data_IF_113620411225
#
_entry.id   IF_113620411225
#
_cell.length_a   1.000
_cell.length_b   1.000
_cell.length_c   1.000
_cell.angle_alpha   90.00
_cell.angle_beta   90.00
_cell.angle_gamma   90.00
#
_symmetry.space_group_name_H-M   'P 1'
#
loop_
_entity.id
_entity.type
_entity.pdbx_description
1 polymer ?
#
# COMPACT_ATOMS: atom_id res chain seq x y z
N UNK A 1 18.44 -8.89 -5.68
CA UNK A 1 17.31 -8.36 -5.34
C UNK A 1 18.60 -8.13 -3.65
N UNK A 2 19.17 -9.01 -2.72
CA UNK A 2 20.06 -8.38 -1.31
C UNK A 2 20.54 -6.77 -1.98
N UNK A 3 21.38 -6.62 -2.87
CA UNK A 3 21.99 -5.36 -3.49
C UNK A 3 21.26 -4.19 -3.57
N UNK A 4 20.22 -4.60 -4.11
CA UNK A 4 18.89 -3.70 -4.84
C UNK A 4 18.25 -3.93 -3.34
N UNK A 5 18.35 -3.96 -2.46
CA UNK A 5 17.51 -3.89 -0.94
C UNK A 5 18.80 -3.05 0.08
N UNK A 6 20.03 -3.76 -0.05
CA UNK A 6 21.04 -2.68 0.49
C UNK A 6 21.19 -1.37 -0.15
N UNK A 7 21.20 -1.11 -1.51
CA UNK A 7 20.68 0.23 -2.22
C UNK A 7 19.74 0.82 -1.66
N UNK A 8 19.04 0.16 -1.84
CA UNK A 8 17.30 0.99 -1.58
C UNK A 8 16.94 1.28 -0.12
N UNK A 9 17.94 0.25 1.06
CA UNK A 9 18.18 0.93 2.39
C UNK A 9 18.66 2.03 2.93
N UNK A 10 19.77 2.23 2.04
CA UNK A 10 21.25 3.16 2.15
C UNK A 10 20.14 4.46 1.52
N UNK A 11 19.49 4.64 0.69
CA UNK A 11 18.90 6.07 0.16
C UNK A 11 17.69 6.26 0.88
N UNK A 12 16.84 5.71 1.88
CA UNK A 12 15.51 5.49 2.59
C UNK A 12 16.31 6.07 4.37
N UNK A 13 17.59 5.29 4.54
CA UNK A 13 17.89 5.65 5.92
C UNK A 13 18.80 6.32 5.98
N UNK A 14 19.46 6.79 5.15
CA UNK A 14 20.97 7.28 5.65
C UNK A 14 20.37 8.78 5.53
N UNK A 15 20.89 9.88 6.87
CA UNK A 15 20.49 11.12 7.09
C UNK A 15 19.11 11.85 7.24
N UNK A 16 17.73 10.47 8.02
CA UNK A 16 16.47 10.84 7.88
C UNK A 16 16.04 12.18 8.91
N UNK A 17 16.88 12.48 9.29
CA UNK A 17 16.61 13.89 9.79
C UNK A 17 16.88 15.08 9.20
N UNK A 18 17.58 14.88 7.88
CA UNK A 18 17.85 16.14 6.77
C UNK A 18 17.24 17.31 6.82
N UNK A 19 15.84 17.19 6.72
CA UNK A 19 14.81 18.15 6.49
C UNK A 19 13.70 18.31 7.39
N UNK A 20 13.33 19.47 7.60
CA UNK A 20 11.68 19.92 8.14
C UNK A 20 11.07 19.26 8.09
N UNK A 21 10.22 18.86 9.40
CA UNK A 21 8.83 17.73 8.92
C UNK A 21 7.88 18.67 8.31
N UNK A 22 7.23 17.99 7.06
CA UNK A 22 6.31 18.25 6.52
C UNK A 22 5.07 18.58 7.29
N UNK A 23 4.31 19.47 7.18
CA UNK A 23 2.86 19.73 7.89
C UNK A 23 2.26 18.36 8.05
N UNK A 24 1.84 17.24 7.22
CA UNK A 24 1.58 16.49 7.59
C UNK A 24 2.25 15.05 8.21
N UNK A 25 3.14 15.46 8.01
CA UNK A 25 4.39 14.84 9.41
C UNK A 25 4.26 14.97 10.55
N UNK A 26 4.27 16.32 10.97
CA UNK A 26 3.86 16.98 12.05
C UNK A 26 2.90 16.95 12.64
N UNK A 27 1.56 16.66 11.85
CA UNK A 27 0.11 16.49 12.73
C UNK A 27 0.80 14.94 13.23
N UNK A 28 1.10 14.02 11.95
CA UNK A 28 0.82 12.84 12.56
C UNK A 28 1.86 12.18 14.09
N UNK A 29 3.17 12.95 13.83
CA UNK A 29 3.84 13.20 14.79
C UNK A 29 3.20 13.59 16.09
N UNK A 30 2.22 14.49 16.16
CA UNK A 30 1.65 15.04 17.67
C UNK A 30 0.45 14.24 17.99
N UNK A 31 -0.23 13.56 17.13
CA UNK A 31 -0.73 12.31 17.72
C UNK A 31 0.01 11.34 18.04
N UNK A 32 1.12 10.81 17.32
CA UNK A 32 1.82 9.61 18.17
C UNK A 32 2.39 10.22 19.31
N UNK A 33 2.92 11.23 19.72
CA UNK A 33 3.42 11.94 20.71
C UNK A 33 2.72 11.79 21.98
N UNK A 34 1.22 12.09 21.64
CA UNK A 34 0.07 11.99 22.42
C UNK A 34 -0.09 10.38 23.13
N UNK A 35 0.23 9.42 21.76
CA UNK A 35 0.60 7.98 22.35
C UNK A 35 1.42 7.29 23.15
N UNK A 36 2.81 7.81 22.81
CA UNK A 36 3.82 8.16 23.73
C UNK A 36 3.77 8.06 24.94
N UNK A 37 2.91 9.13 25.28
CA UNK A 37 3.03 9.90 26.42
C UNK A 37 1.45 9.16 27.45
N UNK A 38 0.71 8.98 26.64
CA UNK A 38 -0.40 8.24 27.47
C UNK A 38 -1.06 7.05 26.93
N UNK A 39 -0.05 6.35 26.79
CA UNK A 39 -0.05 4.97 26.23
C UNK A 39 -1.45 4.03 25.43
N UNK A 40 -1.99 4.81 24.88
CA UNK A 40 -3.18 5.00 23.81
C UNK A 40 -3.28 5.59 22.87
N UNK A 41 -3.82 5.26 21.64
CA UNK A 41 -3.99 5.86 20.53
C UNK A 41 -5.77 6.20 20.31
N UNK A 42 -6.26 7.83 20.74
CA UNK A 42 -7.63 7.86 20.25
C UNK A 42 -7.88 8.44 18.62
N UNK A 43 -8.51 7.38 18.17
CA UNK A 43 -9.11 7.60 16.71
C UNK A 43 -10.04 8.85 16.28
N UNK A 44 -9.83 9.47 15.65
CA UNK A 44 -10.98 10.74 15.39
C UNK A 44 -11.13 10.81 14.32
N UNK A 45 -12.95 10.81 14.36
CA UNK A 45 -13.26 10.10 12.82
C UNK A 45 -13.88 11.58 12.25
N UNK A 46 -13.29 12.42 12.68
CA UNK A 46 -13.30 13.91 11.58
C UNK A 46 -12.04 14.54 10.48
N UNK A 47 -10.96 14.27 11.27
CA UNK A 47 -10.01 14.19 10.63
C UNK A 47 -8.63 13.28 11.37
N UNK A 48 -7.60 13.22 10.19
CA UNK A 48 -6.61 12.18 10.34
C UNK A 48 -7.08 10.93 9.87
N UNK A 49 -5.14 9.88 9.67
CA UNK A 49 -5.78 8.49 9.40
C UNK A 49 -5.72 7.36 10.67
N UNK A 50 -5.71 6.14 10.02
CA UNK A 50 -5.36 5.62 10.50
C UNK A 50 -4.70 5.14 12.22
N UNK A 51 -4.96 4.10 12.84
CA UNK A 51 -3.68 4.02 13.72
C UNK A 51 -2.89 3.47 13.80
N UNK A 52 -2.32 2.99 12.25
CA UNK A 52 -1.59 2.10 11.83
C UNK A 52 0.06 2.46 12.06
N UNK A 53 0.07 3.36 11.72
CA UNK A 53 1.42 3.95 11.70
C UNK A 53 2.01 4.18 13.04
N UNK A 54 1.21 5.10 13.97
CA UNK A 54 1.35 5.33 15.05
C UNK A 54 1.89 3.68 15.86
N UNK A 55 1.00 2.96 15.74
CA UNK A 55 1.32 1.87 16.78
C UNK A 55 2.72 1.02 16.09
N UNK A 56 3.10 0.83 14.99
CA UNK A 56 3.85 0.66 14.23
C UNK A 56 5.62 1.17 14.86
N UNK A 57 5.19 2.33 15.06
CA UNK A 57 6.42 3.67 15.37
C UNK A 57 6.76 3.01 17.00
N UNK A 58 5.56 2.90 17.76
CA UNK A 58 5.45 2.96 19.12
C UNK A 58 6.63 1.98 19.91
N UNK A 59 6.62 0.99 19.45
CA UNK A 59 7.55 0.04 19.72
C UNK A 59 9.16 0.57 19.68
N UNK A 60 9.37 1.19 18.13
CA UNK A 60 10.62 1.55 17.49
C UNK A 60 11.15 2.53 18.53
N UNK A 61 10.13 3.96 18.71
CA UNK A 61 10.75 4.82 19.49
C UNK A 61 11.02 4.65 20.68
N UNK A 62 10.03 3.63 21.42
CA UNK A 62 10.00 2.57 22.83
C UNK A 62 11.18 1.95 22.82
N UNK A 63 12.39 1.40 21.89
CA UNK A 63 13.53 1.09 21.96
C UNK A 63 14.38 1.47 21.94
N UNK A 64 14.38 2.87 22.11
CA UNK A 64 15.08 4.27 21.66
C UNK A 64 15.57 4.89 23.78
N UNK A 65 14.58 4.34 24.48
CA UNK A 65 13.97 4.83 25.44
C UNK A 65 13.21 6.16 25.80
N UNK A 66 12.78 6.38 24.67
CA UNK A 66 11.74 7.59 24.45
C UNK A 66 10.36 7.73 25.06
N UNK A 67 10.06 8.47 26.15
CA UNK A 67 8.97 8.20 26.51
C UNK A 67 8.08 9.86 26.57
N UNK A 68 8.72 10.88 26.05
CA UNK A 68 7.71 12.06 25.88
C UNK A 68 7.79 12.66 24.87
N UNK A 69 7.34 13.26 24.16
CA UNK A 69 6.54 13.87 22.88
C UNK A 69 7.85 14.81 22.67
N UNK A 70 8.52 15.92 23.51
CA UNK A 70 9.52 16.57 23.58
C UNK A 70 11.06 15.99 23.43
N UNK A 71 11.43 14.63 23.35
CA UNK A 71 12.58 14.26 23.56
C UNK A 71 12.32 13.57 21.50
N UNK A 72 11.37 13.66 20.86
CA UNK A 72 11.35 13.33 19.55
C UNK A 72 11.70 14.30 18.44
N UNK A 73 12.91 12.81 17.73
CA UNK A 73 12.62 13.89 16.41
C UNK A 73 12.84 13.13 15.45
N UNK A 74 12.78 14.44 14.34
CA UNK A 74 11.67 13.64 13.11
C UNK A 74 12.56 12.50 12.62
N UNK A 75 13.93 12.04 12.71
CA UNK A 75 14.18 10.53 12.07
C UNK A 75 13.82 9.27 12.79
N UNK A 76 13.04 9.42 14.11
CA UNK A 76 13.16 8.32 14.56
C UNK A 76 11.37 8.34 14.46
N UNK A 77 10.63 8.72 13.83
CA UNK A 77 9.42 8.54 13.71
C UNK A 77 9.56 8.27 12.26
N UNK A 78 9.87 9.30 11.03
CA UNK A 78 10.52 8.31 9.55
C UNK A 78 11.31 6.92 9.54
N UNK A 79 12.02 6.49 10.47
CA UNK A 79 12.64 5.38 10.68
C UNK A 79 11.46 3.92 10.00
N UNK A 80 10.53 3.98 10.34
CA UNK A 80 9.30 2.62 10.15
C UNK A 80 8.85 3.35 8.43
N UNK A 81 8.56 3.99 8.17
CA UNK A 81 8.22 4.29 6.46
C UNK A 81 8.98 4.17 5.62
N UNK A 82 10.39 4.35 6.15
CA UNK A 82 11.69 3.78 5.54
C UNK A 82 12.19 2.39 5.40
N UNK A 83 11.79 1.79 6.62
CA UNK A 83 11.61 0.39 6.55
C UNK A 83 11.49 -0.29 5.96
N UNK A 84 9.76 0.50 6.20
CA UNK A 84 8.52 -0.21 5.08
C UNK A 84 9.00 -0.52 3.66
N UNK A 85 9.42 0.64 3.30
CA UNK A 85 9.93 1.32 1.82
C UNK A 85 11.15 0.64 1.71
N UNK A 86 12.30 0.04 2.97
CA UNK A 86 13.06 -1.04 2.22
C UNK A 86 12.23 -2.07 1.52
N UNK A 87 11.63 -2.45 2.68
CA UNK A 87 10.82 -4.21 2.51
C UNK A 87 10.48 -3.86 1.39
N UNK A 88 9.83 -3.33 0.75
CA UNK A 88 8.94 -3.02 -0.20
C UNK A 88 9.58 -3.59 -1.59
N UNK A 89 11.37 -3.03 -1.71
CA UNK A 89 12.07 -3.32 -2.67
C UNK A 89 11.47 -4.90 -2.85
N UNK A 90 12.35 -5.55 -2.18
CA UNK A 90 12.12 -7.21 -1.65
C UNK A 90 10.87 -7.76 -2.22
N UNK A 91 9.99 -7.04 -2.15
CA UNK A 91 8.49 -7.02 -2.13
C UNK A 91 8.48 -7.91 -3.46
N UNK A 92 8.56 -7.74 -4.73
CA UNK A 92 8.74 -8.87 -6.15
C UNK A 92 9.51 -9.91 -6.13
N UNK A 93 10.25 -10.33 -5.14
CA UNK A 93 10.80 -12.01 -4.44
C UNK A 93 9.34 -12.39 -4.64
N UNK A 94 8.48 -12.00 -3.60
CA UNK A 94 7.29 -12.53 -3.15
C UNK A 94 6.18 -13.45 -4.42
N UNK A 95 6.42 -12.98 -5.54
CA UNK A 95 5.89 -12.84 -6.79
C UNK A 95 6.86 -13.87 -7.60
N UNK A 96 7.97 -13.81 -7.42
CA UNK A 96 9.26 -14.57 -8.49
C UNK A 96 9.26 -15.65 -9.53
N UNK A 97 8.38 -16.34 -8.99
CA UNK A 97 8.02 -17.38 -9.99
C UNK A 97 7.37 -17.52 -10.92
N UNK A 98 5.91 -16.23 -10.83
CA UNK A 98 5.35 -16.04 -11.41
C UNK A 98 5.82 -14.62 -12.83
N UNK A 99 6.72 -13.91 -12.09
CA UNK A 99 7.01 -12.78 -12.76
C UNK A 99 8.33 -13.26 -13.61
N UNK A 100 8.85 -14.19 -13.25
CA UNK A 100 10.51 -14.82 -13.79
C UNK A 100 11.94 -13.87 -12.97
N UNK A 101 12.49 -14.46 -13.43
CA UNK A 101 13.82 -13.78 -12.69
C UNK A 101 14.31 -12.02 -13.74
N UNK A 102 14.41 -12.19 -14.36
CA UNK A 102 14.25 -10.85 -15.06
C UNK A 102 13.81 -9.68 -15.09
N UNK A 103 12.08 -9.83 -15.06
CA UNK A 103 11.22 -8.64 -14.33
C UNK A 103 11.31 -8.95 -12.47
N UNK A 104 12.14 -9.74 -12.01
CA UNK A 104 11.92 -9.19 -10.37
C UNK A 104 12.87 -8.94 -10.28
N UNK A 105 14.11 -9.26 -10.88
CA UNK A 105 14.90 -8.59 -10.43
C UNK A 105 15.23 -6.33 -10.92
N UNK A 106 14.44 -6.53 -12.25
CA UNK A 106 14.39 -5.37 -13.02
C UNK A 106 13.16 -4.43 -11.34
N UNK A 107 11.98 -4.82 -11.51
CA UNK A 107 10.97 -4.16 -10.66
C UNK A 107 11.84 -4.26 -9.36
N UNK A 108 12.99 -5.31 -8.61
CA UNK A 108 12.90 -4.38 -7.58
C UNK A 108 14.45 -3.34 -7.31
N UNK A 109 14.99 -3.62 -8.79
CA UNK A 109 15.27 -1.99 -9.09
C UNK A 109 14.60 -0.90 -9.46
N UNK A 110 14.01 -0.81 -9.88
CA UNK A 110 12.70 -0.03 -10.11
C UNK A 110 12.68 0.59 -9.07
N UNK A 111 11.81 -0.09 -7.89
CA UNK A 111 11.22 0.28 -6.34
C UNK A 111 12.93 0.83 -5.57
N UNK A 112 13.85 0.14 -5.32
CA UNK A 112 14.82 0.82 -5.05
C UNK A 112 15.57 1.74 -5.13
N UNK A 113 15.46 2.19 -6.56
CA UNK A 113 16.06 3.65 -7.23
C UNK A 113 15.23 4.52 -7.68
N UNK A 114 13.52 4.39 -7.48
CA UNK A 114 12.44 5.29 -7.74
C UNK A 114 12.43 6.48 -6.62
N UNK A 115 12.80 7.96 -7.37
CA UNK A 115 12.89 8.66 -6.58
C UNK A 115 11.24 8.95 -5.78
N UNK A 116 10.49 8.72 -6.15
CA UNK A 116 9.10 8.87 -5.28
C UNK A 116 8.71 7.84 -4.38
N UNK A 117 9.02 6.99 -4.39
CA UNK A 117 9.38 5.76 -3.30
C UNK A 117 10.15 6.47 -2.55
N UNK A 118 11.54 6.46 -3.03
CA UNK A 118 12.43 6.78 -2.03
C UNK A 118 12.10 8.15 -1.03
N UNK A 119 11.56 9.01 -1.91
CA UNK A 119 11.49 10.33 -0.87
C UNK A 119 10.19 9.74 -0.23
N UNK A 120 8.79 9.41 -0.52
CA UNK A 120 8.24 9.31 0.10
C UNK A 120 8.22 8.33 1.42
N UNK A 121 8.91 7.34 1.21
CA UNK A 121 9.59 6.48 2.31
C UNK A 121 10.35 7.28 3.42
N UNK A 122 10.85 8.46 3.15
CA UNK A 122 11.41 9.43 3.96
C UNK A 122 10.16 10.07 4.69
N UNK A 123 9.02 9.83 4.61
CA UNK A 123 8.14 10.56 5.21
C UNK A 123 7.25 10.00 5.98
N UNK A 124 6.98 10.79 7.59
CA UNK A 124 6.25 10.05 8.20
C UNK A 124 4.78 10.51 8.33
N UNK A 125 4.29 9.33 7.17
CA UNK A 125 2.82 9.41 6.68
C UNK A 125 2.39 8.24 6.40
N UNK A 126 1.11 7.65 6.54
CA UNK A 126 0.46 6.28 6.11
C UNK A 126 0.25 5.65 4.78
N UNK A 127 1.14 6.30 3.90
CA UNK A 127 0.59 5.79 2.62
C UNK A 127 2.22 4.51 2.58
N UNK A 128 3.27 4.66 2.86
CA UNK A 128 3.72 3.42 2.99
C UNK A 128 3.74 1.90 3.01
N UNK A 129 2.77 2.09 4.25
CA UNK A 129 1.99 1.24 4.88
C UNK A 129 0.89 0.69 4.30
N UNK A 130 0.22 1.44 3.55
CA UNK A 130 -0.91 1.29 2.61
C UNK A 130 -0.77 0.34 1.59
N UNK A 131 0.90 0.98 0.84
CA UNK A 131 1.13 0.46 -0.31
C UNK A 131 1.78 -0.75 0.02
N UNK A 132 2.63 -0.81 1.44
CA UNK A 132 3.39 -2.45 1.64
C UNK A 132 1.97 -3.24 1.93
N UNK A 133 1.27 -3.09 2.65
CA UNK A 133 -0.04 -4.06 2.75
C UNK A 133 -0.55 -3.95 1.62
N UNK A 134 -1.19 -3.31 0.62
CA UNK A 134 -1.65 -3.43 -0.19
C UNK A 134 -0.67 -4.50 -1.55
N UNK A 135 0.85 -4.45 -1.33
CA UNK A 135 1.25 -5.26 -2.03
C UNK A 135 1.24 -6.89 -1.50
N UNK A 136 1.15 -6.96 0.21
CA UNK A 136 1.44 -8.11 0.76
C UNK A 136 -0.30 -8.96 0.93
N UNK A 137 -1.46 -7.85 0.67
CA UNK A 137 -2.32 -8.33 -0.12
C UNK A 137 -2.74 -9.01 -1.30
N UNK A 138 -2.05 -8.18 -2.33
CA UNK A 138 -2.12 -9.07 -4.08
C UNK A 138 -0.99 -10.23 -3.84
N UNK A 139 -0.07 -10.14 -2.83
CA UNK A 139 0.86 -11.39 -2.67
C UNK A 139 0.34 -12.89 -2.07
N UNK A 140 -0.68 -12.42 -0.86
CA UNK A 140 -1.55 -13.39 -0.58
C UNK A 140 -2.94 -13.59 -1.53
N UNK A 141 -3.46 -12.84 -2.15
CA UNK A 141 -4.42 -13.22 -2.68
C UNK A 141 -3.95 -14.26 -4.28
N UNK A 142 -2.72 -13.66 -4.52
CA UNK A 142 -2.24 -14.94 -5.61
C UNK A 142 -2.13 -16.10 -5.22
N UNK A 143 -0.81 -16.04 -3.84
CA UNK A 143 -0.94 -17.38 -2.94
C UNK A 143 -2.62 -18.35 -3.05
N UNK A 144 -3.67 -17.33 -2.45
CA UNK A 144 -4.90 -18.09 -2.67
C UNK A 144 -5.69 -18.75 -4.35
N UNK A 145 -4.87 -17.68 -5.37
CA UNK A 145 -5.58 -17.95 -6.62
C UNK A 145 -4.17 -19.26 -6.75
N UNK A 146 -3.69 -19.38 -6.70
CA UNK A 146 -2.74 -20.59 -7.29
C UNK A 146 -3.24 -21.93 -6.58
N UNK A 147 -3.45 -21.70 -5.30
CA UNK A 147 -4.16 -22.94 -4.47
C UNK A 147 -5.32 -22.96 -5.53
N UNK A 148 -6.29 -22.16 -6.01
CA UNK A 148 -7.57 -22.81 -6.02
C UNK A 148 -7.27 -23.04 -7.40
N UNK A 149 -6.36 -23.04 -8.83
CA UNK A 149 -6.03 -23.70 -9.31
C UNK A 149 -5.83 -25.04 -9.12
N UNK A 150 -4.82 -25.06 -8.66
CA UNK A 150 -4.20 -26.80 -7.90
C UNK A 150 -5.20 -27.30 -7.86
N UNK A 151 -6.19 -27.22 -7.13
CA UNK A 151 -7.38 -27.52 -6.15
C UNK A 151 -8.40 -28.25 -7.63
N UNK A 152 -8.33 -27.83 -8.66
CA UNK A 152 -9.00 -28.51 -9.34
C UNK A 152 -8.42 -29.85 -10.15
N UNK A 153 -7.26 -29.48 -10.22
CA UNK A 153 -6.35 -30.56 -10.24
C UNK A 153 -6.37 -32.00 -9.31
N UNK A 154 -6.36 -31.18 -8.24
CA UNK A 154 -5.89 -31.76 -7.02
C UNK A 154 -7.11 -32.18 -5.81
N UNK A 155 -8.00 -32.19 -6.06
CA UNK A 155 -9.61 -32.05 -4.83
C UNK A 155 -9.14 -32.01 -3.29
N UNK A 156 -7.95 -33.19 -3.23
CA UNK A 156 -7.65 -33.20 -1.84
C UNK A 156 -6.46 -32.27 -0.86
N UNK A 157 -6.18 -31.32 -2.09
CA UNK A 157 -5.63 -30.52 -1.72
C UNK A 157 -5.94 -29.77 -0.36
N UNK A 158 -5.13 -29.49 1.11
CA UNK A 158 -4.88 -28.90 1.97
C UNK A 158 -5.62 -27.22 1.93
N UNK A 159 -6.42 -26.56 2.71
CA UNK A 159 -6.44 -24.70 2.32
C UNK A 159 -4.74 -24.49 3.10
N UNK A 160 -4.71 -23.47 2.39
CA UNK A 160 -3.99 -22.90 2.46
C UNK A 160 -3.88 -21.93 3.29
N UNK A 161 -3.74 -22.15 4.78
CA UNK A 161 -3.87 -21.22 5.91
C UNK A 161 -3.16 -19.74 5.84
N UNK A 162 -1.68 -19.61 5.69
CA UNK A 162 -0.98 -18.77 5.53
C UNK A 162 -1.36 -18.11 4.40
N UNK A 163 -1.59 -17.92 3.06
CA UNK A 163 -2.10 -16.94 2.19
C UNK A 163 -2.95 -16.35 2.75
N UNK A 164 -4.29 -17.10 3.35
CA UNK A 164 -5.59 -16.52 3.67
C UNK A 164 -5.52 -15.55 4.89
N UNK A 165 -4.69 -16.08 5.71
CA UNK A 165 -4.51 -15.48 7.15
C UNK A 165 -3.24 -14.18 6.83
N UNK A 166 -1.92 -14.18 6.28
CA UNK A 166 -1.68 -13.70 5.68
C UNK A 166 -2.61 -11.92 4.76
N UNK A 167 -3.95 -12.31 3.94
CA UNK A 167 -4.20 -11.90 3.19
C UNK A 167 -5.16 -10.56 4.29
N UNK A 168 -5.93 -11.12 5.11
CA UNK A 168 -6.35 -10.74 6.79
C UNK A 168 -5.74 -9.74 7.28
N UNK A 169 -4.57 -10.27 7.44
CA UNK A 169 -3.39 -9.24 8.27
C UNK A 169 -3.59 -8.21 7.37
N UNK A 170 -3.47 -8.10 6.00
CA UNK A 170 -2.87 -7.15 5.28
C UNK A 170 -4.13 -6.55 5.34
N UNK A 171 -5.30 -6.63 4.97
CA UNK A 171 -6.58 -5.94 4.39
C UNK A 171 -6.93 -4.86 6.00
N UNK A 172 -6.66 -5.65 6.84
CA UNK A 172 -6.42 -5.02 8.25
C UNK A 172 -5.95 -3.92 8.70
N UNK A 173 -4.59 -4.08 8.37
CA UNK A 173 -3.45 -2.95 8.08
C UNK A 173 -3.48 -1.97 7.05
N UNK A 174 -4.34 -2.54 6.40
CA UNK A 174 -4.85 -0.99 5.02
C UNK A 174 -5.43 -0.22 5.52
N UNK A 175 -6.89 -0.74 6.05
CA UNK A 175 -7.99 -0.13 6.98
C UNK A 175 -7.07 0.59 7.94
N UNK A 176 -6.34 -0.06 8.92
CA UNK A 176 -5.82 1.11 9.65
C UNK A 176 -4.65 2.24 9.50
N UNK A 177 -4.38 1.57 8.30
CA UNK A 177 -3.09 3.01 7.47
C UNK A 177 -3.97 3.96 7.28
N UNK A 178 -4.81 3.92 6.20
CA UNK A 178 -5.79 5.12 5.79
C UNK A 178 -6.88 5.03 5.35
N UNK A 179 -8.15 5.54 4.93
CA UNK A 179 -9.52 5.71 5.16
C UNK A 179 -9.49 5.12 3.17
N UNK A 180 -8.80 5.56 2.38
CA UNK A 180 -8.79 5.82 0.79
C UNK A 180 -7.74 3.91 0.48
N UNK A 181 -7.69 2.93 1.54
CA UNK A 181 -7.38 1.50 1.53
C UNK A 181 -8.72 0.66 0.54
N UNK A 182 -9.85 1.75 0.90
CA UNK A 182 -11.00 1.15 -0.17
C UNK A 182 -10.95 1.10 -1.88
N UNK A 183 -9.89 2.41 -2.25
CA UNK A 183 -9.76 2.23 -3.51
C UNK A 183 -9.27 1.03 -3.70
N UNK A 184 -7.54 0.96 -3.06
CA UNK A 184 -7.48 0.09 -3.35
C UNK A 184 -7.36 -1.33 -3.30
N UNK A 185 -8.87 -1.69 -2.13
CA UNK A 185 -9.48 -2.78 -2.17
C UNK A 185 -10.25 -2.68 -3.29
N UNK A 186 -10.82 -1.76 -4.19
CA UNK A 186 -11.99 -1.86 -5.25
C UNK A 186 -11.35 -2.44 -6.64
N UNK A 187 -9.74 -2.01 -6.88
CA UNK A 187 -9.04 -1.83 -7.84
C UNK A 187 -8.52 -3.46 -7.93
N UNK A 188 -8.51 -3.91 -6.45
CA UNK A 188 -7.57 -5.39 -6.20
C UNK A 188 -8.90 -6.30 -6.89
N UNK A 189 -9.98 -6.29 -6.33
CA UNK A 189 -11.58 -7.17 -6.56
C UNK A 189 -11.43 -7.27 -7.89
N UNK A 190 -11.97 -5.51 -8.96
CA UNK A 190 -12.20 -5.49 -10.21
C UNK A 190 -10.97 -5.78 -10.89
N UNK A 191 -9.56 -5.90 -11.01
CA UNK A 191 -8.93 -6.90 -11.48
C UNK A 191 -8.88 -8.53 -11.33
N UNK A 192 -9.26 -8.96 -10.00
CA UNK A 192 -9.20 -9.93 -9.99
C UNK A 192 -10.89 -10.59 -10.60
N UNK A 193 -11.76 -10.19 -10.76
CA UNK A 193 -12.95 -10.15 -11.73
C UNK A 193 -12.58 -10.48 -12.88
N UNK A 194 -11.78 -9.50 -13.16
CA UNK A 194 -11.70 -9.55 -14.70
C UNK A 194 -10.98 -10.75 -15.34
N UNK A 195 -9.30 -11.01 -14.38
CA UNK A 195 -8.73 -11.47 -14.90
C UNK A 195 -8.70 -13.17 -14.34
N UNK A 196 -9.80 -13.50 -13.62
CA UNK A 196 -10.13 -14.51 -12.55
C UNK A 196 -11.39 -15.09 -12.93
N UNK A 197 -11.65 -15.24 -14.29
CA UNK A 197 -13.23 -15.60 -14.16
C UNK A 197 -13.42 -17.56 -13.90
N UNK A 198 -12.29 -18.41 -13.98
CA UNK A 198 -12.44 -19.42 -13.47
C UNK A 198 -12.59 -19.59 -11.81
N UNK A 199 -12.62 -18.75 -11.40
CA UNK A 199 -12.43 -18.85 -9.58
C UNK A 199 -14.21 -19.36 -9.46
N UNK A 200 -15.17 -18.73 -10.51
CA UNK A 200 -16.71 -19.03 -10.53
C UNK A 200 -17.02 -20.28 -9.87
N UNK A 201 -16.07 -21.35 -10.29
CA UNK A 201 -16.78 -22.87 -10.36
C UNK A 201 -15.37 -23.54 -9.27
N UNK A 202 -15.57 -23.19 -8.27
CA UNK A 202 -14.64 -23.39 -6.66
C UNK A 202 -15.72 -24.31 -5.90
N UNK A 203 -15.17 -25.53 -4.46
CA UNK A 203 -15.79 -25.78 -4.36
C UNK A 203 -16.59 -24.27 -3.04
N UNK A 204 -18.09 -23.99 -2.86
CA UNK A 204 -18.12 -23.24 -1.93
C UNK A 204 -17.41 -23.27 -0.81
N UNK A 205 -17.83 -24.28 -0.33
CA UNK A 205 -17.50 -24.53 1.46
C UNK A 205 -15.89 -24.46 1.79
N UNK A 206 -15.35 -24.82 0.53
CA UNK A 206 -13.85 -24.29 0.98
C UNK A 206 -13.18 -22.95 0.92
N UNK A 207 -13.76 -22.44 -0.24
CA UNK A 207 -13.79 -20.59 0.03
C UNK A 207 -14.59 -19.66 1.20
N UNK A 208 -15.72 -20.27 1.28
CA UNK A 208 -16.50 -19.86 2.76
C UNK A 208 -15.34 -19.78 4.18
N UNK A 209 -14.40 -20.92 4.22
CA UNK A 209 -13.36 -21.46 5.32
C UNK A 209 -12.31 -20.10 5.50
N UNK A 210 -11.92 -20.38 3.99
CA UNK A 210 -11.24 -19.36 3.66
C UNK A 210 -11.05 -17.76 3.71
N UNK A 211 -11.99 -17.81 3.38
CA UNK A 211 -12.97 -15.96 3.26
C UNK A 211 -12.97 -15.76 5.11
N UNK A 212 -13.82 -16.59 6.00
CA UNK A 212 -13.89 -16.78 7.56
C UNK A 212 -12.70 -16.38 7.94
N UNK A 213 -11.72 -16.70 7.81
CA UNK A 213 -9.91 -16.69 7.99
C UNK A 213 -9.58 -15.31 8.00
N UNK A 214 -9.68 -15.08 6.44
CA UNK A 214 -9.05 -13.68 5.91
C UNK A 214 -10.22 -12.74 6.61
N UNK A 215 -11.83 -12.56 7.07
CA UNK A 215 -12.28 -11.56 7.73
C UNK A 215 -12.19 -12.26 9.09
N UNK A 216 -11.87 -12.95 10.05
CA UNK A 216 -11.62 -12.94 11.13
C UNK A 216 -9.94 -12.38 11.59
N UNK A 217 -9.19 -12.37 11.28
CA UNK A 217 -8.13 -11.80 10.75
C UNK A 217 -7.54 -10.20 10.64
N UNK A 218 -8.74 -9.79 9.56
CA UNK A 218 -8.63 -8.24 9.20
C UNK A 218 -9.72 -8.02 10.52
N UNK A 219 -10.30 -8.63 11.04
CA UNK A 219 -11.50 -8.20 12.54
C UNK A 219 -10.51 -8.38 13.28
N UNK A 220 -9.72 -9.07 13.72
CA UNK A 220 -8.79 -9.09 15.04
C UNK A 220 -7.86 -7.61 14.63
N UNK A 221 -7.07 -7.59 13.65
CA UNK A 221 -5.90 -6.16 13.91
C UNK A 221 -7.12 -4.76 13.50
N UNK A 222 -8.09 -5.23 12.54
CA UNK A 222 -9.17 -3.90 12.80
C UNK A 222 -9.31 -3.24 14.36
N UNK A 223 -9.70 -4.61 15.04
CA UNK A 223 -10.52 -4.30 16.19
C UNK A 223 -9.39 -3.59 17.59
N UNK A 224 -8.57 -4.12 17.16
CA UNK A 224 -7.02 -4.57 18.30
C UNK A 224 -6.53 -2.56 18.15
N UNK A 225 -6.42 -2.55 16.78
CA UNK A 225 -5.87 -1.13 16.66
C UNK A 225 -6.42 0.26 16.90
N UNK A 226 -7.61 -0.11 16.30
CA UNK A 226 -8.95 0.82 16.97
C UNK A 226 -9.66 1.11 17.97
N UNK A 227 -9.83 -0.26 18.65
CA UNK A 227 -10.34 0.07 19.90
C UNK A 227 -8.72 0.32 21.10
N UNK A 228 -7.43 0.84 20.59
CA UNK A 228 -5.98 0.86 21.34
C UNK A 228 -6.01 -0.51 22.06
N UNK A 229 -6.48 -1.15 21.59
CA UNK A 229 -6.25 -2.98 22.63
C UNK A 229 -7.43 -2.72 23.78
N UNK A 230 -8.54 -2.35 23.55
CA UNK A 230 -9.71 -2.24 23.89
C UNK A 230 -9.45 -0.85 24.30
N UNK A 231 -8.26 -0.32 25.08
CA UNK A 231 -8.40 0.80 25.84
C UNK A 231 -9.51 2.09 25.56
N UNK A 232 -10.00 1.99 24.31
CA UNK A 232 -11.12 2.71 23.84
C UNK A 232 -11.56 2.47 22.65
N UNK A 233 -12.96 1.55 23.02
CA UNK A 233 -14.24 0.51 22.12
C UNK A 233 -14.86 1.39 21.10
N UNK A 234 -14.80 2.11 21.51
CA UNK A 234 -15.68 3.83 20.66
C UNK A 234 -15.02 3.99 19.03
N UNK A 235 -13.48 4.22 19.49
CA UNK A 235 -12.93 4.10 18.24
C UNK A 235 -13.02 3.12 16.85
N UNK A 236 -14.23 2.24 17.34
CA UNK A 236 -14.08 0.97 16.00
C UNK A 236 -15.68 2.01 15.46
N UNK A 237 -16.36 2.04 16.26
CA UNK A 237 -17.67 3.06 15.62
C UNK A 237 -17.22 4.17 15.14
N UNK A 238 -16.32 4.77 15.39
CA UNK A 238 -15.68 5.84 14.88
C UNK A 238 -14.61 5.92 13.51
N UNK A 239 -14.10 4.89 13.38
CA UNK A 239 -13.64 3.90 12.22
C UNK A 239 -14.80 4.04 10.34
N UNK A 240 -15.82 3.93 11.52
CA UNK A 240 -16.73 3.36 10.27
C UNK A 240 -17.22 5.16 10.12
N UNK A 241 -17.58 5.27 11.38
CA UNK A 241 -18.21 7.13 10.97
C UNK A 241 -17.22 8.40 10.00
N UNK A 242 -15.93 8.32 9.96
CA UNK A 242 -15.13 8.56 9.29
C UNK A 242 -15.68 8.72 7.75
N UNK A 243 -16.28 7.86 7.00
CA UNK A 243 -16.18 7.49 5.70
C UNK A 243 -17.58 8.76 5.76
N UNK A 244 -18.20 9.01 6.30
CA UNK A 244 -19.22 10.32 6.45
C UNK A 244 -18.46 11.76 5.86
N UNK A 245 -17.55 11.93 6.64
CA UNK A 245 -16.76 13.27 6.25
C UNK A 245 -16.11 13.18 5.18
N UNK A 246 -15.06 11.92 5.36
CA UNK A 246 -14.40 11.62 3.96
C UNK A 246 -15.02 11.89 2.48
N UNK A 247 -16.31 11.16 2.37
CA UNK A 247 -16.50 11.67 1.33
C UNK A 247 -17.33 12.62 0.57
N UNK A 248 -17.48 14.13 1.91
CA UNK A 248 -18.03 15.31 1.36
C UNK A 248 -16.44 15.64 1.27
N UNK A 249 -15.13 15.93 2.25
CA UNK A 249 -13.95 16.25 1.55
C UNK A 249 -13.57 15.67 0.10
N UNK A 250 -14.05 14.69 0.10
CA UNK A 250 -13.65 14.07 -1.33
C UNK A 250 -14.02 14.80 -2.50
N UNK A 251 -15.42 15.58 -2.25
CA UNK A 251 -15.94 16.21 -3.35
C UNK A 251 -15.21 18.03 -3.25
N UNK A 252 -14.48 18.09 -2.50
CA UNK A 252 -13.42 19.62 -2.50
C UNK A 252 -14.42 20.63 -1.31
N UNK A 253 -15.12 20.02 -1.11
CA UNK A 253 -15.96 20.62 0.26
C UNK A 253 -15.02 21.06 1.28
N UNK A 254 -14.91 22.52 2.08
CA UNK A 254 -14.39 22.47 3.33
C UNK A 254 -13.12 22.76 3.20
N UNK A 255 -12.09 22.62 4.11
CA UNK A 255 -10.78 22.69 4.01
C UNK A 255 -9.79 21.96 2.86
N UNK A 256 -10.70 20.95 2.11
CA UNK A 256 -10.16 20.28 0.88
C UNK A 256 -10.32 21.07 -0.73
N UNK A 257 -10.83 22.65 -0.44
CA UNK A 257 -10.69 23.35 -1.62
C UNK A 257 -9.16 23.47 -2.28
N UNK A 258 -8.28 23.66 -1.21
CA UNK A 258 -6.65 24.16 -1.31
C UNK A 258 -5.77 22.69 -2.42
N UNK A 259 -6.46 21.89 -2.09
CA UNK A 259 -5.98 20.58 -3.13
C UNK A 259 -6.75 20.09 -3.89
N UNK A 260 -7.63 21.11 -4.65
CA UNK A 260 -8.14 20.56 -5.68
C UNK A 260 -7.46 20.63 -7.08
N UNK A 261 -7.30 19.61 -7.96
CA UNK A 261 -6.38 19.14 -8.72
C UNK A 261 -6.89 18.91 -10.05
N UNK A 262 -6.61 19.16 -11.09
CA UNK A 262 -6.97 18.70 -12.60
C UNK A 262 -6.81 17.08 -12.50
N UNK A 263 -7.45 16.46 -13.39
CA UNK A 263 -7.55 14.88 -13.48
C UNK A 263 -6.26 14.25 -13.87
N UNK A 264 -5.23 14.89 -14.36
CA UNK A 264 -3.69 14.72 -15.08
C UNK A 264 -2.18 14.96 -13.67
N UNK A 265 -3.16 15.33 -12.84
CA UNK A 265 -2.28 15.74 -11.57
C UNK A 265 -1.02 14.81 -11.11
N UNK A 266 -1.69 13.49 -11.34
CA UNK A 266 -0.60 12.88 -10.54
C UNK A 266 0.43 12.59 -11.75
N UNK A 267 0.14 12.01 -13.34
CA UNK A 267 0.98 11.80 -14.05
C UNK A 267 2.05 13.29 -14.18
N UNK A 268 1.67 14.55 -13.87
CA UNK A 268 2.81 15.85 -14.06
C UNK A 268 3.36 15.88 -13.16
N UNK A 269 2.89 15.24 -11.75
CA UNK A 269 3.56 15.02 -10.81
C UNK A 269 4.72 14.05 -11.09
N UNK A 270 4.84 12.67 -11.42
CA UNK A 270 5.15 11.39 -11.76
C UNK A 270 6.30 12.14 -13.28
N UNK A 271 5.54 12.10 -13.98
CA UNK A 271 6.45 12.20 -15.50
C UNK A 271 7.17 13.84 -15.59
N UNK A 272 6.65 14.92 -15.27
CA UNK A 272 6.81 16.01 -15.67
C UNK A 272 6.92 17.16 -14.72
N UNK A 273 7.09 16.39 -13.87
CA UNK A 273 7.33 17.82 -12.35
C UNK A 273 9.16 18.73 -13.17
N UNK A 274 8.58 20.06 -12.84
CA UNK A 274 9.52 20.93 -12.98
C UNK A 274 9.75 21.65 -11.88
N UNK A 275 11.01 22.21 -10.88
CA UNK A 275 10.82 22.48 -9.68
C UNK A 275 10.82 24.08 -10.61
N UNK A 276 10.43 24.86 -9.35
CA UNK A 276 10.90 26.55 -10.23
C UNK A 276 12.05 26.73 -10.21
N UNK A 277 13.44 27.45 -11.52
CA UNK A 277 14.17 27.38 -11.27
C UNK A 277 15.05 26.04 -10.99
N UNK A 278 14.52 25.18 -11.41
CA UNK A 278 15.19 24.27 -11.07
C UNK A 278 14.91 22.63 -12.14
N UNK A 279 16.04 21.70 -11.46
CA UNK A 279 16.20 20.28 -12.63
C UNK A 279 14.34 19.72 -12.88
N UNK A 280 14.27 19.48 -13.91
CA UNK A 280 13.16 18.57 -14.29
C UNK A 280 13.16 17.39 -13.75
N UNK A 281 12.57 16.48 -12.99
CA UNK A 281 12.63 14.83 -12.41
C UNK A 281 11.18 14.35 -12.99
N UNK A 282 11.82 13.02 -13.28
CA UNK A 282 10.80 11.92 -14.04
C UNK A 282 11.10 10.50 -13.61
N UNK A 283 10.14 9.94 -13.56
CA UNK A 283 9.67 8.09 -13.90
C UNK A 283 9.47 7.89 -15.21
N UNK A 284 9.38 8.60 -15.94
CA UNK A 284 9.20 8.24 -17.54
C UNK A 284 9.67 6.85 -17.78
N UNK A 285 10.81 6.81 -17.17
CA UNK A 285 11.40 5.12 -18.19
C UNK A 285 10.52 4.01 -17.19
N UNK A 286 10.20 3.97 -16.14
CA UNK A 286 9.27 3.06 -15.53
C UNK A 286 7.61 3.17 -16.09
N UNK A 287 7.35 4.54 -16.74
CA UNK A 287 5.80 4.19 -17.78
C UNK A 287 6.41 3.58 -18.93
N UNK A 288 7.42 4.09 -19.26
CA UNK A 288 7.42 3.35 -20.54
C UNK A 288 7.75 1.79 -20.49
N UNK A 289 8.06 1.29 -19.97
CA UNK A 289 8.58 -0.07 -19.19
C UNK A 289 7.03 -1.16 -18.86
N UNK A 290 6.22 -0.28 -18.18
CA UNK A 290 5.09 -0.95 -17.86
C UNK A 290 3.94 -0.35 -18.65
N UNK A 291 3.94 0.51 -19.88
CA UNK A 291 3.59 0.19 -21.30
C UNK A 291 3.94 -1.17 -21.94
N UNK A 292 5.38 -1.29 -22.23
CA UNK A 292 5.82 -2.32 -23.08
C UNK A 292 4.87 -3.25 -22.17
N UNK A 293 5.27 -3.57 -20.91
CA UNK A 293 4.45 -4.74 -20.66
C UNK A 293 3.27 -5.24 -20.31
N UNK A 294 2.66 -4.02 -20.43
CA UNK A 294 1.29 -4.03 -20.56
C UNK A 294 0.62 -4.44 -22.41
N UNK A 295 1.50 -4.03 -23.10
CA UNK A 295 1.06 -4.44 -24.41
C UNK A 295 1.64 -5.79 -24.61
N UNK A 296 2.64 -6.29 -23.94
CA UNK A 296 2.92 -7.58 -24.16
C UNK A 296 1.86 -8.67 -23.25
N UNK A 297 1.55 -8.29 -22.38
CA UNK A 297 0.47 -8.43 -21.57
C UNK A 297 -0.54 -8.89 -22.58
N UNK A 298 -1.50 -7.87 -23.24
CA UNK A 298 -2.67 -7.56 -23.98
C UNK A 298 -2.64 -8.66 -24.98
N UNK A 299 -1.54 -8.99 -25.66
CA UNK A 299 -1.03 -9.00 -27.26
C UNK A 299 -0.05 -11.00 -26.72
N UNK A 300 0.59 -10.71 -25.99
CA UNK A 300 1.21 -12.25 -25.36
C UNK A 300 0.80 -13.39 -25.80
N UNK A 301 -0.77 -13.67 -25.92
CA UNK A 301 -0.88 -14.89 -26.38
C UNK A 301 -1.36 -15.08 -27.91
N UNK A 302 -1.17 -14.16 -28.61
CA UNK A 302 -1.51 -13.56 -30.57
C UNK A 302 0.31 -14.22 -30.88
N UNK A 303 0.94 -13.76 -29.95
CA UNK A 303 2.64 -13.69 -30.48
C UNK A 303 3.66 -15.01 -29.75
N UNK A 304 3.09 -15.65 -28.75
CA UNK A 304 3.57 -16.60 -27.87
C UNK A 304 5.40 -15.75 -27.44
N UNK A 305 4.88 -14.30 -26.76
CA UNK A 305 6.13 -13.93 -26.33
C UNK A 305 6.54 -14.33 -24.92
N UNK A 306 5.42 -14.35 -24.27
CA UNK A 306 5.31 -14.90 -22.44
C UNK A 306 4.82 -15.87 -22.05
N UNK A 307 5.32 -16.76 -21.24
CA UNK A 307 4.73 -17.85 -20.51
C UNK A 307 3.30 -17.37 -20.23
N UNK A 308 2.31 -18.27 -19.96
CA UNK A 308 0.94 -18.45 -19.68
C UNK A 308 1.10 -17.48 -18.03
N UNK A 309 1.77 -18.13 -17.32
CA UNK A 309 2.09 -17.51 -15.95
C UNK A 309 2.17 -16.08 -15.83
N UNK A 310 3.41 -15.33 -16.02
CA UNK A 310 3.25 -13.95 -16.30
C UNK A 310 2.63 -13.07 -16.94
N UNK A 311 2.23 -13.71 -17.71
CA UNK A 311 1.05 -12.92 -18.33
C UNK A 311 -0.44 -12.96 -17.82
N UNK A 312 -0.76 -14.00 -17.22
CA UNK A 312 -2.02 -13.62 -15.95
C UNK A 312 -1.74 -12.17 -14.84
N UNK A 313 -0.54 -12.50 -14.01
CA UNK A 313 -0.17 -11.60 -12.99
C UNK A 313 -0.22 -10.30 -13.70
N UNK A 314 0.84 -9.95 -15.11
CA UNK A 314 0.37 -8.35 -16.05
C UNK A 314 -0.91 -7.80 -15.97
N UNK A 315 -1.59 -9.00 -16.65
CA UNK A 315 -3.03 -8.06 -16.71
C UNK A 315 -3.81 -7.72 -15.59
N UNK A 316 -3.40 -8.69 -14.29
CA UNK A 316 -4.04 -7.96 -12.87
C UNK A 316 -3.15 -6.95 -12.39
N UNK A 317 -2.33 -6.56 -12.44
CA UNK A 317 -1.27 -5.61 -11.83
C UNK A 317 -1.87 -4.88 -13.09
N UNK A 318 -1.67 -4.95 -14.08
CA UNK A 318 -2.39 -3.68 -15.51
C UNK A 318 -3.63 -2.70 -15.27
N UNK A 319 -4.53 -3.85 -14.49
CA UNK A 319 -5.99 -3.85 -15.05
C UNK A 319 -6.12 -3.12 -13.06
N UNK A 320 -5.24 -3.28 -11.69
CA UNK A 320 -5.40 -2.95 -10.89
C UNK A 320 -4.50 -1.30 -10.89
N UNK A 321 -3.69 -1.46 -11.44
CA UNK A 321 -2.83 0.07 -12.07
C UNK A 321 -3.78 1.26 -12.83
N UNK A 322 -3.86 0.57 -13.51
CA UNK A 322 -4.73 1.54 -14.78
C UNK A 322 -6.78 1.95 -13.68
N UNK A 323 -7.22 0.92 -12.75
CA UNK A 323 -8.12 1.30 -12.36
C UNK A 323 -8.04 2.05 -11.16
N UNK A 324 -7.03 2.10 -10.22
CA UNK A 324 -6.45 2.99 -8.99
C UNK A 324 -6.01 4.38 -9.20
N UNK A 325 -5.26 4.57 -10.57
CA UNK A 325 -5.00 5.78 -11.32
C UNK A 325 -6.50 6.69 -11.46
N UNK A 326 -7.37 5.94 -12.17
CA UNK A 326 -8.41 6.16 -12.62
C UNK A 326 -9.32 6.97 -10.98
N UNK A 327 -9.69 6.05 -10.25
CA UNK A 327 -10.36 6.30 -9.46
C UNK A 327 -9.55 7.58 -8.57
N UNK A 328 -8.26 7.56 -8.33
CA UNK A 328 -7.50 8.48 -7.45
C UNK A 328 -7.57 9.89 -8.57
N UNK A 329 -7.52 9.97 -10.09
CA UNK A 329 -7.53 10.88 -10.81
C UNK A 329 -8.56 11.23 -11.08
N UNK A 330 -9.90 11.35 -11.31
CA UNK A 330 -11.52 11.12 -10.72
C UNK A 330 -11.90 12.68 -9.57
N UNK A 331 -10.91 12.04 -8.29
CA UNK A 331 -11.17 12.63 -7.19
C UNK A 331 -10.58 13.78 -6.95
N UNK A 332 -11.02 15.00 -6.79
CA UNK A 332 -10.31 16.28 -7.17
C UNK A 332 -9.76 16.72 -6.00
N UNK A 333 -9.76 16.07 -5.12
CA UNK A 333 -9.42 16.76 -3.65
C UNK A 333 -7.64 15.30 -3.74
N UNK A 334 -7.03 15.61 -4.01
CA UNK A 334 -5.11 14.97 -4.23
C UNK A 334 -4.31 15.15 -3.27
N UNK A 335 -3.76 14.38 -2.75
CA UNK A 335 -2.11 14.66 -2.49
C UNK A 335 -1.28 13.64 -3.15
N UNK A 336 -0.21 14.31 -3.12
CA UNK A 336 0.64 13.27 -4.00
C UNK A 336 1.09 12.20 -4.23
N UNK A 337 1.24 11.77 -2.55
CA UNK A 337 1.77 10.44 -2.30
C UNK A 337 0.58 9.57 -2.41
N UNK A 338 -0.30 10.12 -2.60
CA UNK A 338 -1.72 8.96 -3.06
C UNK A 338 -1.69 8.03 -4.53
N UNK A 339 -0.14 8.62 -5.50
CA UNK A 339 0.22 8.05 -6.61
C UNK A 339 1.35 6.79 -6.52
N UNK A 340 1.52 6.66 -5.21
CA UNK A 340 2.47 5.60 -4.87
C UNK A 340 1.79 4.29 -5.06
N UNK A 341 0.63 3.94 -4.88
CA UNK A 341 -0.43 2.74 -4.99
C UNK A 341 -0.34 2.55 -6.24
N UNK A 342 -0.80 2.88 -7.10
CA UNK A 342 -0.85 2.78 -8.39
C UNK A 342 0.73 2.80 -9.26
N UNK A 343 1.81 2.98 -8.36
CA UNK A 343 2.88 3.70 -9.46
C UNK A 343 3.79 2.43 -9.11
N UNK A 344 3.63 1.55 -7.46
CA UNK A 344 4.22 0.77 -7.31
C UNK A 344 3.72 -0.91 -7.95
N UNK A 345 2.75 -0.61 -8.52
CA UNK A 345 2.02 -1.83 -8.85
C UNK A 345 2.41 -2.20 -10.40
#
# INVERSE_FOLDING_TARGET
MLLAGLVGGALRLVDLGNRPMHADEAVQAVRFGRLLEQGHYRYDPQEYHGPGLPYLSWPVVRAFGLRQWKDLEAWQLRLVPAAVGTLLVLGPWCLRRSLGRPATLLAAWLTALSPALVFYSRYYIAEMLLVASSWGAIVSWWGVRNWLVRLKAQPKEKIPVGPWLLLGICLGLMYAAKETWVIALASMAGAAGLTMPRLRAVPKGRLLVGIAVTVAAAVIVWAALFSSFGQNPAGLLDSVKTYAHYVRQAGGQGRGGQHVYPFWYYFQVLFAWKQPGGSCWTEAAVLLLALAGGWAAATGHRFRVLKPRPIALARFLGIYILVQAFLYSVIPYKTPWCALGFYHG
#
